data_IF_593564963940
#
_entry.id   IF_593564963940
#
_cell.length_a   1.000
_cell.length_b   1.000
_cell.length_c   1.000
_cell.angle_alpha   90.00
_cell.angle_beta   90.00
_cell.angle_gamma   90.00
#
_symmetry.space_group_name_H-M   'P 1'
#
loop_
_entity.id
_entity.type
_entity.pdbx_description
1 polymer ?
#
# COMPACT_ATOMS: atom_id res chain seq x y z
N UNK A 1 5.63 28.10 -32.95
CA UNK A 1 7.18 27.24 -32.48
C UNK A 1 6.88 25.88 -33.31
N UNK A 2 8.20 26.01 -34.32
CA UNK A 2 7.81 24.32 -34.93
C UNK A 2 8.55 23.07 -34.36
N UNK A 3 7.63 22.62 -34.25
CA UNK A 3 7.97 20.96 -33.40
C UNK A 3 8.55 20.16 -33.66
N UNK A 4 9.77 20.50 -34.03
CA UNK A 4 10.77 19.82 -34.63
C UNK A 4 10.62 18.40 -33.52
N UNK A 5 10.58 17.70 -34.15
CA UNK A 5 10.30 16.26 -33.59
C UNK A 5 11.26 15.97 -32.61
N UNK A 6 11.01 15.86 -31.41
CA UNK A 6 11.45 15.22 -30.29
C UNK A 6 12.40 14.23 -30.56
N UNK A 7 13.18 14.24 -30.53
CA UNK A 7 14.30 13.18 -30.82
C UNK A 7 13.55 11.51 -29.59
N UNK A 8 13.19 10.22 -29.88
CA UNK A 8 13.07 9.59 -29.32
C UNK A 8 13.73 9.53 -27.82
N UNK A 9 14.98 9.38 -27.43
CA UNK A 9 15.56 9.40 -26.50
C UNK A 9 15.41 10.59 -25.88
N UNK A 10 15.25 11.68 -26.06
CA UNK A 10 14.58 12.87 -25.20
C UNK A 10 13.50 12.84 -24.40
N UNK A 11 12.53 12.43 -25.24
CA UNK A 11 11.19 11.54 -24.52
C UNK A 11 11.37 10.52 -23.94
N UNK A 12 12.05 9.37 -24.00
CA UNK A 12 12.11 8.30 -23.20
C UNK A 12 12.84 8.79 -21.77
N UNK A 13 13.81 9.75 -21.73
CA UNK A 13 14.81 10.34 -20.32
C UNK A 13 13.87 11.01 -19.61
N UNK A 14 12.49 11.85 -20.49
CA UNK A 14 11.61 12.87 -20.11
C UNK A 14 10.50 11.45 -19.05
N UNK A 15 10.41 10.61 -19.86
CA UNK A 15 9.27 9.50 -19.12
C UNK A 15 10.45 9.26 -17.99
N UNK A 16 11.24 8.38 -17.94
CA UNK A 16 11.71 8.14 -17.04
C UNK A 16 11.78 9.28 -15.58
N UNK A 17 12.75 10.33 -16.04
CA UNK A 17 11.90 10.89 -14.91
C UNK A 17 11.08 11.59 -14.23
N UNK A 18 9.73 11.61 -15.14
CA UNK A 18 8.11 11.14 -14.87
C UNK A 18 8.00 10.25 -13.71
N UNK A 19 8.38 8.84 -14.39
CA UNK A 19 8.23 8.23 -13.44
C UNK A 19 8.92 7.88 -12.01
N UNK A 20 10.27 8.07 -12.15
CA UNK A 20 11.27 8.38 -10.88
C UNK A 20 10.27 10.00 -9.72
N UNK A 21 9.92 10.74 -10.37
CA UNK A 21 9.09 11.52 -9.14
C UNK A 21 7.85 11.18 -8.98
N UNK A 22 6.99 10.76 -9.65
CA UNK A 22 5.56 9.53 -9.58
C UNK A 22 6.22 8.48 -8.54
N UNK A 23 7.50 7.61 -8.45
CA UNK A 23 7.58 6.94 -7.02
C UNK A 23 8.13 7.61 -6.03
N UNK A 24 8.70 8.42 -5.86
CA UNK A 24 8.84 9.45 -4.60
C UNK A 24 7.72 9.08 -3.84
N UNK A 25 6.28 9.83 -3.85
CA UNK A 25 5.64 9.69 -2.35
C UNK A 25 4.81 8.19 -2.68
N UNK A 26 5.12 7.05 -3.81
CA UNK A 26 4.69 5.85 -3.37
C UNK A 26 5.92 4.92 -2.56
N UNK A 27 6.96 5.54 -2.06
CA UNK A 27 7.64 4.70 -1.60
C UNK A 27 7.94 5.89 0.05
N UNK A 28 7.76 7.33 -0.17
CA UNK A 28 7.84 8.28 0.95
C UNK A 28 6.38 7.86 2.22
N UNK A 29 5.73 7.85 1.61
CA UNK A 29 4.52 7.61 2.25
C UNK A 29 4.31 6.41 3.31
N UNK A 30 4.44 4.95 2.17
CA UNK A 30 4.91 3.62 2.58
C UNK A 30 5.86 3.30 3.80
N UNK A 31 7.13 4.28 3.68
CA UNK A 31 8.23 4.16 4.57
C UNK A 31 7.84 4.57 5.68
N UNK A 32 7.55 6.22 5.90
CA UNK A 32 6.66 6.60 6.45
C UNK A 32 5.90 5.69 7.72
N UNK A 33 5.00 5.42 7.05
CA UNK A 33 3.93 4.51 7.40
C UNK A 33 4.50 3.13 8.50
N UNK A 34 5.54 2.94 8.18
CA UNK A 34 6.35 1.86 8.30
C UNK A 34 7.22 1.79 9.44
N UNK A 35 8.14 2.84 9.12
CA UNK A 35 8.44 3.60 10.41
C UNK A 35 8.10 4.12 11.83
N UNK A 36 6.30 4.40 11.81
CA UNK A 36 6.05 4.35 12.41
C UNK A 36 5.21 3.54 13.51
N UNK A 37 5.06 2.72 12.70
CA UNK A 37 4.46 1.14 13.33
C UNK A 37 5.68 0.43 13.92
N UNK A 38 7.08 0.24 13.06
CA UNK A 38 7.77 -0.12 13.85
C UNK A 38 8.51 0.49 14.96
N UNK A 39 8.64 1.79 15.07
CA UNK A 39 9.81 2.29 15.91
C UNK A 39 9.06 3.11 17.21
N UNK A 40 7.67 3.84 16.69
CA UNK A 40 6.94 4.62 17.09
C UNK A 40 5.36 3.35 18.17
N UNK A 41 5.68 1.99 17.78
CA UNK A 41 4.74 1.02 18.55
C UNK A 41 3.66 1.43 18.02
N UNK A 42 3.25 1.86 16.93
CA UNK A 42 2.08 2.11 16.04
C UNK A 42 1.16 0.53 15.45
N UNK A 43 -0.25 0.30 16.05
CA UNK A 43 -0.27 -0.68 15.71
C UNK A 43 -0.59 -1.11 14.01
N UNK A 44 -0.70 -2.23 13.28
CA UNK A 44 -1.13 -2.84 12.10
C UNK A 44 -2.34 -2.89 11.83
N UNK A 45 -2.53 -2.28 11.20
CA UNK A 45 -4.43 -2.39 10.74
C UNK A 45 -4.75 -3.81 10.90
N UNK A 46 -6.07 -4.34 11.38
CA UNK A 46 -6.08 -5.44 11.48
C UNK A 46 -7.57 -5.07 10.29
N UNK A 47 -7.71 -6.57 9.69
CA UNK A 47 -9.21 -6.18 8.57
C UNK A 47 -10.81 -6.48 9.74
N UNK A 48 -11.33 -5.66 9.09
CA UNK A 48 -12.65 -5.57 10.22
C UNK A 48 -13.99 -6.07 9.51
N UNK A 49 -13.68 -6.68 8.05
CA UNK A 49 -14.84 -7.40 7.77
C UNK A 49 -14.78 -7.96 6.52
N UNK A 50 -15.45 -8.60 5.61
CA UNK A 50 -14.89 -9.28 4.42
C UNK A 50 -16.67 -8.46 3.59
N UNK A 51 -15.92 -8.14 2.08
CA UNK A 51 -16.96 -7.68 1.41
C UNK A 51 -17.63 -8.80 0.55
N UNK A 52 -18.95 -8.79 0.43
CA UNK A 52 -19.86 -9.88 -0.13
C UNK A 52 -20.28 -9.48 -1.64
N UNK A 53 -19.35 -10.14 -2.61
CA UNK A 53 -19.53 -9.37 -4.21
C UNK A 53 -21.03 -9.97 -4.43
N UNK A 54 -21.66 -10.74 -4.38
CA UNK A 54 -22.57 -11.02 -4.61
C UNK A 54 -24.10 -9.87 -4.19
N UNK A 55 -24.07 -9.85 -2.79
CA UNK A 55 -24.97 -9.36 -2.05
C UNK A 55 -24.69 -7.23 -1.66
N UNK A 56 -23.11 -7.31 -2.13
CA UNK A 56 -22.78 -6.00 -2.69
C UNK A 56 -22.34 -5.20 -0.87
N UNK A 57 -23.12 -6.17 0.08
CA UNK A 57 -22.73 -5.59 1.48
C UNK A 57 -21.26 -6.29 2.61
N UNK A 58 -20.86 -5.15 3.36
CA UNK A 58 -19.50 -5.81 4.02
C UNK A 58 -20.18 -6.31 5.13
N UNK A 59 -20.10 -7.58 5.62
CA UNK A 59 -19.97 -8.58 6.84
C UNK A 59 -18.92 -8.05 7.56
N UNK A 60 -19.57 -7.29 8.55
CA UNK A 60 -18.29 -6.77 9.78
C UNK A 60 -17.94 -7.87 10.42
N UNK A 61 -17.02 -8.29 10.75
CA UNK A 61 -16.12 -8.99 11.57
C UNK A 61 -16.47 -8.69 13.19
N UNK A 62 -17.04 -9.46 14.31
CA UNK A 62 -16.90 -9.27 15.40
C UNK A 62 -15.07 -9.34 15.95
N UNK A 63 -14.86 -8.72 16.90
CA UNK A 63 -13.79 -8.55 17.90
C UNK A 63 -12.71 -9.66 17.71
N UNK A 64 -13.78 -11.12 18.02
CA UNK A 64 -12.90 -12.27 18.23
C UNK A 64 -12.57 -12.94 16.71
N UNK A 65 -13.43 -12.34 15.75
CA UNK A 65 -12.91 -13.00 14.46
C UNK A 65 -11.92 -11.94 13.95
N UNK A 66 -11.93 -10.40 14.19
CA UNK A 66 -10.91 -9.87 14.01
C UNK A 66 -9.60 -10.27 14.24
N UNK A 67 -9.43 -10.97 15.77
CA UNK A 67 -8.12 -11.25 15.91
C UNK A 67 -7.72 -12.50 15.74
N UNK A 68 -8.75 -13.74 15.25
CA UNK A 68 -8.73 -14.91 14.51
C UNK A 68 -7.84 -14.85 13.33
N UNK A 69 -8.34 -14.09 12.35
CA UNK A 69 -8.41 -13.51 10.98
C UNK A 69 -6.66 -12.52 10.91
N UNK A 70 -6.90 -12.07 12.03
CA UNK A 70 -5.27 -11.33 11.88
C UNK A 70 -4.18 -12.30 12.34
N UNK A 71 -4.23 -12.96 13.39
CA UNK A 71 -3.23 -13.80 14.11
C UNK A 71 -3.18 -15.25 12.49
N UNK A 72 -3.92 -15.64 11.79
CA UNK A 72 -3.98 -16.58 11.09
C UNK A 72 -2.95 -16.11 9.53
N UNK A 73 -3.14 -14.69 9.60
CA UNK A 73 -2.30 -14.23 8.48
C UNK A 73 -0.68 -14.63 8.13
N UNK A 74 0.09 -14.84 7.25
CA UNK A 74 1.35 -15.10 7.09
C UNK A 74 1.97 -13.80 7.39
N UNK A 75 2.25 -12.64 7.56
CA UNK A 75 2.37 -11.24 7.65
C UNK A 75 2.97 -11.68 8.99
N UNK A 76 1.36 -12.12 9.94
CA UNK A 76 1.47 -11.93 11.28
C UNK A 76 2.12 -13.42 12.00
N UNK A 77 2.29 -14.04 11.28
CA UNK A 77 3.12 -15.49 11.54
C UNK A 77 4.53 -15.24 11.40
N UNK A 78 4.71 -14.45 10.10
CA UNK A 78 6.32 -13.84 10.21
C UNK A 78 6.70 -13.27 11.12
N UNK A 79 5.95 -12.12 11.17
CA UNK A 79 6.37 -10.68 12.07
C UNK A 79 6.05 -10.59 13.45
N UNK A 80 4.92 -11.57 14.06
CA UNK A 80 4.48 -11.07 15.02
C UNK A 80 3.33 -10.55 14.85
N UNK A 81 2.54 -10.67 16.08
CA UNK A 81 1.30 -9.73 16.30
C UNK A 81 0.96 -8.30 16.44
N UNK A 82 2.66 -7.75 16.26
CA UNK A 82 2.81 -6.15 16.76
C UNK A 82 2.87 -5.40 15.52
#
# INVERSE_FOLDING_TARGET
MDMKKVPKEVMMRGRGLQMIIVSIPLIIFPGLELYRRYFQGGERKIQVGEYNPRTGVIREFDEEEKMAVHKSRWITRIFGDK
#
